data_IF_869080776337
#
_entry.id   IF_869080776337
#
_cell.length_a   1.000
_cell.length_b   1.000
_cell.length_c   1.000
_cell.angle_alpha   90.00
_cell.angle_beta   90.00
_cell.angle_gamma   90.00
#
_symmetry.space_group_name_H-M   'P 1'
#
loop_
_entity.id
_entity.type
_entity.pdbx_description
1 polymer ?
#
# COMPACT_ATOMS: atom_id res chain seq x y z
N UNK A 1 -26.35 -0.26 -1.67
CA UNK A 1 -25.56 0.04 -2.53
C UNK A 1 -24.84 -0.33 -1.28
N UNK A 2 -24.25 -0.01 -1.39
CA UNK A 2 -23.05 0.46 -1.35
C UNK A 2 -22.84 0.81 -1.57
N UNK A 3 -22.97 1.34 -0.85
CA UNK A 3 -22.40 2.42 -1.26
C UNK A 3 -21.19 1.77 -1.77
N UNK A 4 -21.99 3.03 -2.03
CA UNK A 4 -20.45 3.19 -2.93
C UNK A 4 -19.23 3.31 -2.13
N UNK A 5 -18.46 3.37 -2.51
CA UNK A 5 -16.75 3.62 -2.05
C UNK A 5 -17.20 4.83 -1.54
N UNK A 6 -16.35 5.29 -0.52
CA UNK A 6 -16.20 6.70 -0.41
C UNK A 6 -14.97 7.02 -1.04
N UNK A 7 -14.32 6.21 -1.97
CA UNK A 7 -12.83 6.65 -2.19
C UNK A 7 -13.06 7.07 -3.97
N UNK A 8 -12.76 8.03 -4.35
CA UNK A 8 -12.73 8.31 -5.76
C UNK A 8 -11.39 7.44 -6.30
N UNK A 9 -11.55 7.05 -7.75
CA UNK A 9 -10.27 6.76 -8.24
C UNK A 9 -8.85 7.19 -8.32
N UNK A 10 -9.01 8.44 -7.90
CA UNK A 10 -8.46 9.11 -7.91
C UNK A 10 -7.64 9.53 -6.41
N UNK A 11 -8.51 9.30 -5.53
CA UNK A 11 -7.92 8.95 -4.08
C UNK A 11 -7.46 7.91 -4.24
N UNK A 12 -7.39 6.28 -4.91
CA UNK A 12 -6.97 5.40 -4.87
C UNK A 12 -5.72 5.86 -5.75
N UNK A 13 -5.32 6.17 -6.59
CA UNK A 13 -4.52 6.62 -7.30
C UNK A 13 -2.95 7.49 -6.35
N UNK A 14 -3.37 8.29 -5.93
CA UNK A 14 -3.20 9.18 -4.85
C UNK A 14 -2.36 8.20 -3.83
N UNK A 15 -2.62 7.68 -3.06
CA UNK A 15 -2.93 6.64 -1.92
C UNK A 15 -1.87 5.56 -2.79
N UNK A 16 -1.53 5.05 -4.03
CA UNK A 16 -0.98 3.90 -4.50
C UNK A 16 0.33 4.82 -5.01
N UNK A 17 0.42 6.14 -5.11
CA UNK A 17 1.91 6.88 -5.31
C UNK A 17 2.56 6.79 -4.44
N UNK A 18 2.03 6.66 -3.00
CA UNK A 18 2.64 6.39 -1.95
C UNK A 18 3.56 4.85 -1.30
N UNK A 19 3.45 4.09 -2.46
CA UNK A 19 4.22 2.95 -2.30
C UNK A 19 5.06 2.51 -2.94
N UNK A 20 5.81 3.83 -3.97
CA UNK A 20 7.06 4.23 -4.02
C UNK A 20 8.01 5.21 -3.93
N UNK A 21 8.95 5.25 -3.97
CA UNK A 21 9.70 6.58 -3.40
C UNK A 21 9.23 6.78 -1.89
N UNK A 22 8.83 5.89 -1.21
CA UNK A 22 8.38 6.13 0.34
C UNK A 22 9.11 5.75 1.20
N UNK A 23 10.35 6.17 0.96
CA UNK A 23 11.46 5.50 2.14
C UNK A 23 11.42 6.67 3.43
N UNK A 24 11.59 7.73 3.20
CA UNK A 24 11.43 8.63 4.04
C UNK A 24 10.23 8.73 4.88
N UNK A 25 9.03 8.63 3.87
CA UNK A 25 7.93 7.99 4.52
C UNK A 25 7.57 7.25 5.68
N UNK A 26 7.86 6.45 5.56
CA UNK A 26 7.64 4.76 5.76
C UNK A 26 8.99 4.81 7.35
N UNK A 27 9.93 5.42 6.99
CA UNK A 27 10.64 5.40 8.47
C UNK A 27 9.75 6.39 9.51
N UNK A 28 9.26 7.25 9.25
CA UNK A 28 8.83 8.18 10.36
C UNK A 28 7.38 7.63 10.34
N UNK A 29 6.95 6.66 9.67
CA UNK A 29 5.62 6.03 10.08
C UNK A 29 6.00 5.29 11.35
N UNK A 30 4.36 5.03 12.09
CA UNK A 30 4.20 4.42 12.78
C UNK A 30 4.08 2.76 12.67
N UNK A 31 3.51 2.82 11.52
CA UNK A 31 3.10 1.57 10.95
C UNK A 31 2.97 1.31 9.54
N UNK A 32 3.28 -0.08 8.68
CA UNK A 32 3.16 0.32 7.23
C UNK A 32 2.21 -1.13 7.11
N UNK A 33 1.75 -0.80 6.10
CA UNK A 33 0.48 -1.87 5.75
C UNK A 33 1.43 -2.52 3.85
N UNK A 34 1.49 -3.86 3.51
CA UNK A 34 1.69 -4.24 2.01
C UNK A 34 0.13 -4.39 1.41
N UNK A 35 0.24 -3.59 0.20
CA UNK A 35 -1.38 -3.86 -0.36
C UNK A 35 -1.05 -5.09 -0.75
N UNK A 36 -0.18 -5.70 -1.48
CA UNK A 36 -0.37 -6.97 -1.95
C UNK A 36 -0.79 -8.11 -1.04
N UNK A 37 -0.13 -8.18 0.11
CA UNK A 37 0.19 -9.27 0.83
C UNK A 37 -0.77 -9.17 2.22
N UNK A 38 -1.58 -7.77 2.15
CA UNK A 38 -2.56 -7.41 3.15
C UNK A 38 -2.15 -7.75 4.61
N UNK A 39 -0.85 -7.25 5.04
CA UNK A 39 0.33 -7.58 5.92
C UNK A 39 0.48 -6.05 6.56
N UNK A 40 0.37 -6.22 8.32
CA UNK A 40 0.42 -4.84 8.99
C UNK A 40 1.71 -5.01 9.30
N UNK A 41 3.00 -4.46 9.46
CA UNK A 41 4.35 -4.54 10.11
C UNK A 41 4.55 -3.19 10.84
N UNK A 42 5.89 -3.15 11.21
CA UNK A 42 6.50 -2.16 11.52
C UNK A 42 7.29 -1.51 10.68
N UNK A 43 8.31 0.05 10.42
CA UNK A 43 9.16 0.02 9.72
C UNK A 43 10.37 -0.64 9.93
N UNK A 44 10.38 -1.21 11.60
CA UNK A 44 11.72 -1.62 11.59
C UNK A 44 11.75 -3.30 10.61
N UNK A 45 11.01 -3.75 10.50
CA UNK A 45 10.50 -4.83 9.98
C UNK A 45 11.58 -5.24 8.45
N UNK A 46 11.43 -3.83 8.19
CA UNK A 46 11.76 -3.59 6.76
C UNK A 46 13.24 -3.93 6.19
N UNK A 47 13.71 -4.83 5.63
CA UNK A 47 15.04 -5.38 5.29
C UNK A 47 16.00 -4.43 4.19
N UNK A 48 15.11 -4.54 3.27
CA UNK A 48 15.68 -3.89 2.04
C UNK A 48 14.96 -2.74 1.55
N UNK A 49 15.17 -1.75 0.36
CA UNK A 49 14.47 -1.05 -0.22
C UNK A 49 15.05 -1.71 -1.81
N UNK A 50 14.01 -1.03 -2.69
CA UNK A 50 14.52 -1.22 -4.09
C UNK A 50 14.46 0.31 -5.03
N UNK A 51 14.88 0.72 -5.79
CA UNK A 51 14.65 1.83 -6.36
C UNK A 51 15.93 2.57 -5.97
N UNK A 52 17.21 2.61 -5.96
CA UNK A 52 18.23 2.87 -5.36
C UNK A 52 17.62 2.90 -3.93
N UNK A 53 17.48 2.26 -2.93
CA UNK A 53 17.44 2.56 -1.29
C UNK A 53 16.38 3.49 -1.25
N UNK A 54 15.19 3.62 -2.06
CA UNK A 54 14.17 4.86 -1.70
C UNK A 54 13.04 4.10 -1.78
N UNK A 55 12.44 3.12 -2.06
CA UNK A 55 11.18 2.43 -2.29
C UNK A 55 10.77 0.92 -1.24
N UNK A 56 10.27 1.52 -0.40
CA UNK A 56 10.02 -0.18 0.63
C UNK A 56 9.77 -1.58 -0.05
N UNK A 57 10.32 -2.43 0.50
CA UNK A 57 10.19 -4.01 -0.11
C UNK A 57 9.20 -4.50 1.29
N UNK A 58 8.36 -5.13 1.22
CA UNK A 58 7.45 -5.88 1.94
C UNK A 58 8.48 -7.08 2.92
N UNK A 59 8.75 -7.00 3.92
CA UNK A 59 9.76 -8.18 4.96
C UNK A 59 8.84 -9.39 4.63
N UNK A 60 7.43 -9.59 3.67
CA UNK A 60 6.63 -10.94 4.21
C UNK A 60 6.13 -11.14 2.68
N UNK A 61 6.36 -10.61 1.76
CA UNK A 61 6.12 -11.02 0.49
C UNK A 61 6.98 -10.40 -0.86
N UNK A 62 7.64 -9.48 -0.52
CA UNK A 62 8.77 -9.28 -1.15
C UNK A 62 8.23 -8.10 -2.63
N UNK A 63 7.23 -7.67 -2.45
CA UNK A 63 6.31 -7.19 -3.14
C UNK A 63 6.73 -5.51 -2.58
N UNK A 64 6.64 -4.47 -3.81
CA UNK A 64 7.26 -3.21 -3.70
C UNK A 64 5.46 -2.41 -3.46
N UNK A 65 4.94 -2.81 -2.37
CA UNK A 65 3.34 -2.24 -2.45
C UNK A 65 3.27 -1.73 -1.04
N UNK A 66 4.27 -1.06 -0.34
CA UNK A 66 4.00 -0.77 1.05
C UNK A 66 3.73 0.23 1.40
N UNK A 67 2.72 0.89 1.76
CA UNK A 67 2.64 2.16 2.52
C UNK A 67 2.52 2.25 3.83
N UNK A 68 2.98 3.93 4.56
CA UNK A 68 3.47 3.69 5.76
C UNK A 68 2.14 4.95 6.02
N UNK A 69 1.68 4.52 7.27
CA UNK A 69 0.79 5.67 7.85
C UNK A 69 0.96 7.08 7.83
N UNK A 70 2.34 7.34 7.93
CA UNK A 70 2.93 8.55 7.68
C UNK A 70 2.78 9.50 6.61
N UNK A 71 1.97 8.72 5.54
CA UNK A 71 1.58 9.12 4.27
C UNK A 71 1.09 10.31 3.60
N UNK A 72 -0.01 10.79 5.55
CA UNK A 72 -0.85 11.85 5.16
C UNK A 72 -2.18 11.45 4.61
N UNK A 73 -2.24 10.05 4.65
CA UNK A 73 -3.57 9.50 3.77
C UNK A 73 -4.13 8.66 4.98
N UNK A 74 -5.32 8.94 5.43
CA UNK A 74 -6.07 7.86 6.46
C UNK A 74 -5.69 6.53 5.80
N UNK A 75 -5.44 5.50 6.64
CA UNK A 75 -5.40 4.12 6.17
C UNK A 75 -6.78 3.65 6.94
N UNK A 76 -7.52 3.76 6.20
CA UNK A 76 -8.53 3.05 6.88
C UNK A 76 -8.82 1.40 6.15
N UNK A 77 -9.82 0.24 6.93
CA UNK A 77 -9.74 -0.45 6.51
C UNK A 77 -10.55 -0.54 5.08
N UNK A 78 -11.41 0.07 4.87
CA UNK A 78 -11.67 0.38 3.64
C UNK A 78 -11.01 0.73 2.27
N UNK A 79 -10.05 1.83 2.42
CA UNK A 79 -8.93 1.98 1.78
C UNK A 79 -7.85 1.33 1.80
N UNK A 80 -8.03 0.17 2.21
CA UNK A 80 -6.89 -0.40 2.08
C UNK A 80 -7.32 -1.84 1.31
N UNK A 81 -8.74 -2.22 1.40
CA UNK A 81 -9.02 -3.31 0.60
C UNK A 81 -9.52 -2.79 -0.72
N UNK A 82 -9.71 -1.35 -1.01
CA UNK A 82 -10.11 -1.01 -2.02
C UNK A 82 -8.87 -0.83 -2.87
N UNK A 83 -7.81 -0.61 -2.37
CA UNK A 83 -6.20 -0.44 -3.02
C UNK A 83 -5.88 -2.15 -3.33
N UNK A 84 -6.18 -3.02 -2.54
CA UNK A 84 -5.84 -4.15 -3.03
C UNK A 84 -6.53 -4.69 -4.02
N UNK A 85 -8.12 -4.34 -3.72
CA UNK A 85 -8.69 -4.86 -4.80
C UNK A 85 -8.30 -4.35 -6.44
N UNK A 86 -8.09 -3.04 -6.47
CA UNK A 86 -7.79 -2.38 -7.78
C UNK A 86 -6.34 -2.47 -7.96
N UNK A 87 -5.21 -3.05 -7.68
CA UNK A 87 -4.11 -3.06 -7.98
C UNK A 87 -3.73 -4.69 -7.92
N UNK A 88 -4.31 -5.53 -6.60
CA UNK A 88 -3.82 -6.72 -6.32
C UNK A 88 -4.67 -7.67 -6.68
N UNK A 89 -5.96 -7.70 -7.33
CA UNK A 89 -6.98 -8.95 -7.08
C UNK A 89 -7.04 -9.30 -8.49
N UNK A 90 -6.35 -10.48 -8.62
CA UNK A 90 -5.92 -11.23 -9.94
C UNK A 90 -7.42 -12.27 -10.47
N UNK A 91 -8.15 -12.11 -9.25
CA UNK A 91 -8.84 -13.11 -9.40
C UNK A 91 -10.23 -12.61 -9.98
N UNK A 92 -10.22 -11.25 -10.50
CA UNK A 92 -11.05 -10.61 -11.76
C UNK A 92 -10.81 -10.27 -12.64
N UNK A 93 -9.48 -11.13 -13.12
CA UNK A 93 -9.11 -10.83 -14.39
C UNK A 93 -9.52 -11.93 -15.62
N UNK A 94 -9.58 -12.64 -15.25
CA UNK A 94 -10.41 -13.53 -15.80
C UNK A 94 -10.88 -12.94 -16.99
N UNK A 95 -10.82 -12.62 -17.02
CA UNK A 95 -11.28 -11.94 -18.27
C UNK A 95 -11.10 -12.21 -19.11
N UNK A 96 -10.89 -11.87 -18.86
CA UNK A 96 -10.81 -12.14 -20.43
C UNK A 96 -10.65 -12.10 -20.22
#
# INVERSE_FOLDING_TARGET
MKTESQYSEEELKDAHRHTIHNRQEVEVSQFCYCISCRTFFKPSEIECYADGDDTAICPYCDCDAVIGNACGIRLTDELLERLHDKYFNYDDIEDD
#
